data_IF_053527516009
#
_entry.id   IF_053527516009
#
_cell.length_a   1.000
_cell.length_b   1.000
_cell.length_c   1.000
_cell.angle_alpha   90.00
_cell.angle_beta   90.00
_cell.angle_gamma   90.00
#
_symmetry.space_group_name_H-M   'P 1'
#
loop_
_entity.id
_entity.type
_entity.pdbx_description
1 polymer ?
#
# COMPACT_ATOMS: atom_id res chain seq x y z
N UNK A 1 19.28 -22.60 -6.84
CA UNK A 1 18.54 -21.42 -7.66
C UNK A 1 19.57 -20.56 -7.87
N UNK A 2 19.83 -19.71 -8.61
CA UNK A 2 20.49 -18.19 -8.16
C UNK A 2 19.90 -16.94 -7.50
N UNK A 3 20.84 -16.56 -6.63
CA UNK A 3 20.53 -15.48 -5.77
C UNK A 3 21.58 -14.37 -6.31
N UNK A 4 20.58 -13.32 -7.06
CA UNK A 4 21.12 -12.24 -7.29
C UNK A 4 21.40 -11.46 -6.10
N UNK A 5 22.20 -10.64 -5.70
CA UNK A 5 22.94 -9.79 -4.36
C UNK A 5 22.68 -8.40 -4.90
N UNK A 6 21.45 -7.40 -4.10
CA UNK A 6 21.68 -6.08 -4.44
C UNK A 6 22.77 -5.01 -3.32
N UNK A 7 22.29 -3.87 -2.86
CA UNK A 7 23.40 -3.17 -2.39
C UNK A 7 22.66 -3.45 -1.13
N UNK A 8 23.82 -3.62 -0.09
CA UNK A 8 23.65 -3.51 1.34
C UNK A 8 24.85 -2.43 1.70
N UNK A 9 24.58 -1.93 3.11
CA UNK A 9 25.13 -1.00 4.14
C UNK A 9 26.00 -1.68 4.86
N UNK A 10 26.07 -2.65 5.09
CA UNK A 10 27.16 -3.64 6.28
C UNK A 10 26.50 -5.04 6.40
N UNK A 11 27.37 -6.11 7.19
CA UNK A 11 26.66 -7.42 7.40
C UNK A 11 25.80 -6.99 8.72
N UNK A 12 24.68 -8.67 7.99
CA UNK A 12 24.04 -8.70 9.34
C UNK A 12 24.43 -8.58 10.41
N UNK A 13 25.38 -9.40 11.29
CA UNK A 13 26.01 -9.59 12.30
C UNK A 13 26.12 -8.30 12.95
N UNK A 14 27.02 -7.35 12.39
CA UNK A 14 27.25 -5.83 12.62
C UNK A 14 25.92 -5.12 13.04
N UNK A 15 25.07 -5.37 13.05
CA UNK A 15 23.69 -4.97 13.53
C UNK A 15 22.99 -5.86 14.84
N UNK A 16 23.45 -7.09 14.60
CA UNK A 16 22.93 -8.02 16.06
C UNK A 16 22.02 -9.05 15.17
N UNK A 17 22.01 -9.16 13.61
CA UNK A 17 21.38 -9.94 13.34
C UNK A 17 22.35 -11.33 12.58
N UNK A 18 21.25 -12.73 12.24
CA UNK A 18 21.92 -13.40 12.46
C UNK A 18 21.51 -14.20 10.97
N UNK A 19 22.39 -14.21 10.09
CA UNK A 19 22.55 -14.08 8.70
C UNK A 19 22.09 -14.97 7.86
N UNK A 20 22.31 -16.52 9.18
CA UNK A 20 22.29 -18.07 8.58
C UNK A 20 20.07 -17.37 8.41
N UNK A 21 19.45 -16.81 8.64
CA UNK A 21 18.20 -16.82 8.55
C UNK A 21 17.66 -16.34 7.16
N UNK A 22 18.68 -15.53 6.66
CA UNK A 22 18.62 -14.89 5.09
C UNK A 22 18.74 -15.95 4.30
N UNK A 23 19.34 -16.69 5.06
CA UNK A 23 19.75 -18.07 3.65
C UNK A 23 18.49 -18.84 4.34
N UNK A 24 18.02 -19.33 4.66
CA UNK A 24 16.82 -19.77 5.10
C UNK A 24 15.53 -19.29 4.34
N UNK A 25 15.54 -18.24 4.42
CA UNK A 25 14.51 -16.89 3.60
C UNK A 25 14.47 -17.39 2.41
N UNK A 26 15.98 -17.57 1.63
CA UNK A 26 16.44 -17.40 0.33
C UNK A 26 15.83 -19.13 -0.18
N UNK A 27 15.96 -20.26 1.06
CA UNK A 27 15.94 -21.44 0.20
C UNK A 27 14.02 -21.59 0.73
N UNK A 28 13.22 -20.87 1.61
CA UNK A 28 12.26 -20.74 1.48
C UNK A 28 11.45 -20.53 0.49
N UNK A 29 11.81 -19.62 -0.45
CA UNK A 29 11.67 -18.73 -1.47
C UNK A 29 11.83 -19.51 -2.87
N UNK A 30 12.59 -20.25 -2.63
CA UNK A 30 13.22 -21.47 -3.64
C UNK A 30 12.43 -22.37 -3.64
N UNK A 31 12.02 -23.34 -2.81
CA UNK A 31 11.01 -24.08 -2.20
C UNK A 31 9.60 -23.70 -2.64
N UNK A 32 9.43 -22.52 -2.72
CA UNK A 32 7.96 -22.17 -3.34
C UNK A 32 8.20 -21.72 -4.90
N UNK A 33 8.86 -21.13 -5.84
CA UNK A 33 8.65 -21.04 -6.93
C UNK A 33 9.60 -22.92 -7.61
N UNK A 34 10.13 -23.58 -7.12
CA UNK A 34 10.31 -25.09 -7.17
C UNK A 34 9.01 -25.85 -7.11
N UNK A 35 7.73 -25.25 -6.07
CA UNK A 35 6.45 -25.74 -6.34
C UNK A 35 5.76 -25.13 -7.33
N UNK A 36 6.15 -24.15 -8.10
CA UNK A 36 5.23 -23.29 -9.25
C UNK A 36 4.25 -22.47 -8.33
N UNK A 37 4.46 -22.25 -6.86
CA UNK A 37 3.50 -21.41 -6.33
C UNK A 37 3.81 -19.81 -6.31
N UNK A 38 4.70 -19.38 -6.50
CA UNK A 38 5.47 -18.22 -7.06
C UNK A 38 6.36 -18.36 -8.29
N UNK A 39 6.38 -17.09 -8.88
CA UNK A 39 7.58 -16.93 -9.54
C UNK A 39 8.80 -16.56 -10.05
N UNK A 40 8.81 -15.74 -8.61
CA UNK A 40 10.17 -15.33 -7.99
C UNK A 40 10.28 -14.41 -6.93
N UNK A 41 10.89 -13.76 -5.94
CA UNK A 41 10.75 -13.19 -5.28
C UNK A 41 11.70 -12.32 -5.01
N UNK A 42 12.22 -10.68 -4.75
CA UNK A 42 12.73 -9.91 -4.16
C UNK A 42 11.88 -9.06 -2.70
N UNK A 43 13.52 -8.86 -2.26
CA UNK A 43 13.03 -8.52 -0.62
C UNK A 43 14.16 -7.44 -0.35
N UNK A 44 14.03 -6.86 0.62
CA UNK A 44 15.28 -5.63 1.11
C UNK A 44 14.44 -5.81 2.70
N UNK A 45 15.91 -6.32 3.86
CA UNK A 45 15.38 -6.01 5.58
C UNK A 45 16.63 -4.66 5.51
N UNK A 46 16.06 -4.10 6.31
CA UNK A 46 16.82 -3.30 7.27
C UNK A 46 16.63 -3.45 8.75
N UNK A 47 17.88 -3.35 9.04
CA UNK A 47 18.04 -3.29 10.87
C UNK A 47 18.83 -2.10 11.08
N UNK A 48 18.15 -1.67 12.42
CA UNK A 48 19.08 -0.40 12.80
C UNK A 48 19.24 0.61 11.98
N UNK A 49 18.41 1.18 11.02
CA UNK A 49 18.48 1.66 9.81
C UNK A 49 19.69 1.53 9.01
N UNK A 50 19.84 0.57 9.00
CA UNK A 50 20.87 -0.49 7.83
C UNK A 50 20.42 -1.50 7.00
N UNK A 51 20.48 -1.39 5.81
CA UNK A 51 20.36 -2.12 4.65
C UNK A 51 20.88 -3.55 5.02
N UNK A 52 21.00 -4.74 5.88
CA UNK A 52 21.50 -5.89 6.04
C UNK A 52 21.04 -6.76 4.75
N UNK A 53 20.24 -7.28 4.25
CA UNK A 53 19.65 -7.36 3.23
C UNK A 53 18.93 -6.92 1.88
N UNK A 54 19.50 -7.34 1.02
CA UNK A 54 18.55 -6.83 -0.53
C UNK A 54 19.36 -7.86 -1.71
N UNK A 55 17.97 -8.80 -1.83
CA UNK A 55 18.16 -10.03 -3.02
C UNK A 55 17.11 -10.20 -3.82
N UNK A 56 17.39 -11.32 -4.97
CA UNK A 56 16.34 -11.31 -5.68
C UNK A 56 16.17 -12.95 -6.12
N UNK A 57 15.28 -13.66 -6.42
CA UNK A 57 15.53 -14.57 -6.86
C UNK A 57 14.39 -15.17 -7.74
N UNK A 58 14.70 -16.33 -8.65
CA UNK A 58 13.28 -16.46 -9.93
C UNK A 58 13.42 -15.78 -10.81
N UNK A 59 11.83 -15.85 -11.52
CA UNK A 59 11.78 -14.75 -12.69
C UNK A 59 11.15 -13.70 -12.33
N UNK A 60 11.63 -12.85 -13.12
CA UNK A 60 10.99 -11.38 -13.06
C UNK A 60 10.31 -11.22 -14.37
N UNK A 61 9.30 -12.13 -14.76
CA UNK A 61 8.05 -12.30 -15.51
C UNK A 61 7.45 -13.53 -15.41
N UNK A 62 6.01 -13.25 -15.63
CA UNK A 62 5.02 -14.85 -15.73
C UNK A 62 5.08 -15.24 -16.84
N UNK A 63 5.82 -14.85 -18.16
CA UNK A 63 5.65 -15.09 -19.40
C UNK A 63 6.99 -15.33 -20.10
N UNK A 64 7.96 -15.32 -19.21
CA UNK A 64 9.52 -15.34 -20.12
C UNK A 64 10.15 -15.68 -18.93
N UNK A 65 11.43 -16.23 -19.37
CA UNK A 65 12.32 -16.74 -17.96
C UNK A 65 13.38 -15.57 -17.80
N UNK A 66 12.66 -14.23 -17.89
CA UNK A 66 14.04 -13.23 -17.56
C UNK A 66 13.91 -13.28 -16.06
N UNK A 67 15.32 -13.19 -15.66
CA UNK A 67 15.83 -13.42 -14.13
C UNK A 67 15.07 -11.92 -13.33
N UNK A 68 14.40 -12.65 -11.95
CA UNK A 68 14.23 -11.20 -11.25
C UNK A 68 15.07 -10.59 -10.37
N UNK A 69 15.32 -9.19 -11.16
CA UNK A 69 16.53 -8.64 -10.43
C UNK A 69 16.10 -7.77 -8.81
N UNK A 70 17.67 -7.53 -8.07
CA UNK A 70 16.97 -6.63 -6.90
C UNK A 70 16.34 -5.11 -7.16
N UNK A 71 16.38 -4.57 -7.80
CA UNK A 71 15.61 -3.36 -8.40
C UNK A 71 14.25 -3.12 -9.23
N UNK A 72 13.88 -4.88 -9.46
CA UNK A 72 12.62 -4.79 -10.30
C UNK A 72 11.52 -3.93 -9.25
N UNK A 73 10.87 -3.54 -10.61
CA UNK A 73 9.82 -2.57 -10.00
C UNK A 73 8.78 -3.19 -10.24
N UNK A 74 7.32 -2.76 -9.35
CA UNK A 74 6.05 -3.54 -9.45
C UNK A 74 5.37 -2.83 -9.13
N UNK A 75 4.02 -2.86 -9.21
CA UNK A 75 2.76 -1.67 -8.96
C UNK A 75 2.81 -2.67 -7.49
N UNK A 76 2.42 -1.42 -6.68
CA UNK A 76 2.55 -2.09 -4.99
C UNK A 76 1.23 -1.93 -4.73
N UNK A 77 0.26 -1.62 -5.68
CA UNK A 77 -0.92 -1.57 -5.26
C UNK A 77 -1.38 -0.90 -4.00
N UNK A 78 -2.12 -1.62 -3.25
CA UNK A 78 -2.48 -0.80 -1.36
C UNK A 78 -1.96 -0.38 -0.68
N UNK A 79 0.12 -0.93 -0.84
CA UNK A 79 1.10 0.20 -0.10
C UNK A 79 0.85 1.25 -0.49
N UNK A 80 0.43 1.72 -1.84
CA UNK A 80 0.39 3.16 -1.77
C UNK A 80 -0.81 3.94 -1.08
N UNK A 81 -1.58 3.43 0.14
CA UNK A 81 -2.54 4.22 0.99
C UNK A 81 -1.49 4.98 2.08
N UNK A 82 -0.26 4.47 2.10
CA UNK A 82 0.56 4.57 3.19
C UNK A 82 1.23 6.24 2.99
N UNK A 83 1.73 6.35 1.89
CA UNK A 83 1.60 7.69 1.28
C UNK A 83 0.76 8.71 1.23
N UNK A 84 -0.66 8.50 1.15
CA UNK A 84 -1.65 9.22 1.16
C UNK A 84 -1.90 9.31 2.26
N UNK A 85 -1.83 8.18 3.11
CA UNK A 85 -1.80 8.47 4.96
C UNK A 85 -0.96 9.68 5.48
N UNK A 86 0.78 9.27 5.27
CA UNK A 86 1.20 10.45 5.32
C UNK A 86 0.92 11.80 4.82
N UNK A 87 0.50 11.95 3.79
CA UNK A 87 0.23 13.33 2.96
C UNK A 87 -1.04 13.87 4.05
N UNK A 88 -2.19 13.24 4.03
CA UNK A 88 -2.93 13.76 5.14
C UNK A 88 -2.60 14.09 6.26
N UNK A 89 -1.70 13.26 6.86
CA UNK A 89 -1.16 13.52 8.50
C UNK A 89 -0.15 15.37 8.19
N UNK A 90 0.41 15.11 6.94
CA UNK A 90 0.94 16.55 6.91
C UNK A 90 0.18 17.38 6.87
N UNK A 91 -1.04 18.02 6.08
CA UNK A 91 -2.31 18.63 6.41
C UNK A 91 -2.82 18.46 7.42
N UNK A 92 -2.47 17.48 8.61
CA UNK A 92 -3.09 17.74 10.04
C UNK A 92 -2.36 18.35 10.76
N UNK A 93 -0.99 18.21 10.48
CA UNK A 93 0.44 18.49 11.32
C UNK A 93 0.16 20.17 10.76
N UNK A 94 0.31 20.83 10.09
CA UNK A 94 -0.15 22.25 9.24
C UNK A 94 -1.34 22.74 9.86
N UNK A 95 -2.27 22.04 10.68
CA UNK A 95 -3.58 22.87 11.05
C UNK A 95 -4.54 22.74 10.01
N UNK A 96 -4.09 22.05 8.82
CA UNK A 96 -5.56 22.50 8.23
C UNK A 96 -6.70 22.02 8.33
N UNK A 97 -6.78 20.65 8.98
CA UNK A 97 -7.54 20.01 8.79
C UNK A 97 -7.44 18.77 10.43
N UNK A 98 -8.41 18.55 11.06
CA UNK A 98 -8.33 17.04 12.06
C UNK A 98 -8.65 16.13 12.02
N UNK A 99 -8.05 14.62 12.54
CA UNK A 99 -8.82 13.49 12.07
C UNK A 99 -10.41 13.80 12.25
N UNK A 100 -11.30 14.20 13.25
CA UNK A 100 -12.50 14.42 13.39
C UNK A 100 -13.03 15.48 12.41
N UNK A 101 -12.31 16.03 11.59
CA UNK A 101 -12.80 16.92 10.77
C UNK A 101 -13.69 15.94 10.24
N UNK A 102 -15.01 16.20 9.98
CA UNK A 102 -16.54 16.07 8.97
C UNK A 102 -15.69 15.97 7.59
N UNK A 103 -15.61 15.07 6.79
CA UNK A 103 -15.70 14.56 5.47
C UNK A 103 -16.55 15.72 4.22
N UNK A 104 -17.47 15.91 5.33
CA UNK A 104 -18.62 17.26 4.57
C UNK A 104 -18.25 18.85 4.43
N UNK A 105 -17.25 19.08 5.26
CA UNK A 105 -16.93 20.35 5.26
C UNK A 105 -16.25 20.32 3.95
N UNK A 106 -15.53 19.73 3.60
CA UNK A 106 -14.37 19.48 1.88
C UNK A 106 -15.35 19.17 0.82
N UNK A 107 -16.01 18.13 1.00
CA UNK A 107 -17.08 17.09 -0.06
C UNK A 107 -18.53 17.33 0.27
N UNK A 108 -19.01 18.32 -0.28
CA UNK A 108 -19.88 18.40 0.04
C UNK A 108 -21.15 17.81 -0.34
N UNK A 109 -20.94 17.01 -1.12
CA UNK A 109 -21.76 14.93 -1.51
C UNK A 109 -22.04 14.35 0.16
N UNK A 110 -21.04 14.43 1.00
CA UNK A 110 -21.33 13.93 2.52
C UNK A 110 -22.18 14.59 3.87
N UNK A 111 -22.77 15.73 2.99
CA UNK A 111 -23.46 16.81 4.13
C UNK A 111 -24.77 16.01 4.63
N UNK A 112 -25.63 15.29 3.96
CA UNK A 112 -26.74 14.80 4.43
C UNK A 112 -26.60 13.65 4.87
N UNK A 113 -27.27 12.85 5.82
CA UNK A 113 -27.46 11.73 6.43
C UNK A 113 -27.64 10.73 5.22
N UNK A 114 -26.82 9.44 5.37
CA UNK A 114 -26.70 8.72 6.40
C UNK A 114 -24.96 9.25 6.16
N UNK A 115 -24.78 9.80 5.70
CA UNK A 115 -22.67 10.22 5.23
C UNK A 115 -22.32 11.61 6.57
N UNK A 116 -23.01 12.31 6.99
CA UNK A 116 -22.96 13.51 7.36
C UNK A 116 -21.57 12.87 8.78
N UNK A 117 -21.98 12.20 9.35
CA UNK A 117 -20.98 11.33 10.61
C UNK A 117 -19.56 11.13 10.48
N UNK A 118 -19.36 10.60 8.90
CA UNK A 118 -18.11 10.18 8.70
C UNK A 118 -16.99 11.43 8.53
N UNK A 119 -16.09 11.01 9.45
CA UNK A 119 -14.78 11.92 9.48
C UNK A 119 -13.45 11.56 8.26
N UNK A 120 -12.37 12.24 8.28
CA UNK A 120 -11.04 11.37 8.17
C UNK A 120 -10.42 10.28 8.44
N UNK A 121 -11.21 11.14 9.89
CA UNK A 121 -10.19 9.14 10.77
C UNK A 121 -11.12 7.80 10.13
N UNK A 122 -12.95 8.15 9.61
CA UNK A 122 -13.31 6.76 9.81
C UNK A 122 -12.49 6.28 8.41
N UNK A 123 -12.40 7.67 7.38
CA UNK A 123 -11.83 7.14 5.92
C UNK A 123 -10.32 6.27 5.83
N UNK A 124 -9.44 6.97 6.92
CA UNK A 124 -8.26 6.50 6.84
C UNK A 124 -7.93 5.33 8.16
N UNK A 125 -9.05 4.74 8.78
CA UNK A 125 -9.18 3.28 9.61
C UNK A 125 -10.10 2.94 8.89
N UNK A 126 -10.57 2.91 7.48
CA UNK A 126 -11.60 1.74 7.49
C UNK A 126 -12.90 1.61 8.06
N UNK A 127 -13.62 2.79 9.13
CA UNK A 127 -14.86 2.46 9.43
C UNK A 127 -15.88 3.31 9.17
N UNK A 128 -15.71 3.86 7.98
CA UNK A 128 -16.49 4.99 7.00
C UNK A 128 -17.79 4.29 7.37
N UNK A 129 -18.75 2.85 7.37
CA UNK A 129 -19.25 2.59 6.85
C UNK A 129 -19.92 2.17 5.19
N UNK A 130 -19.37 2.73 4.21
CA UNK A 130 -19.26 2.89 2.95
C UNK A 130 -19.11 1.14 2.72
N UNK A 131 -19.71 1.04 1.65
CA UNK A 131 -19.77 -0.45 0.81
C UNK A 131 -17.65 -0.28 0.53
N UNK A 132 -17.59 -1.94 0.95
CA UNK A 132 -16.24 -1.96 1.42
C UNK A 132 -15.60 -2.54 -0.38
N UNK A 133 -14.47 -2.62 -0.75
CA UNK A 133 -14.24 -3.64 -1.71
C UNK A 133 -14.57 -4.80 -2.54
N UNK A 134 -14.97 -4.71 -3.35
CA UNK A 134 -15.34 -6.23 -3.61
C UNK A 134 -14.53 -7.25 -3.29
N UNK A 135 -14.89 -8.24 -2.96
CA UNK A 135 -14.46 -9.74 -2.65
C UNK A 135 -14.82 -9.67 -1.22
N UNK A 136 -14.45 -8.33 -0.46
CA UNK A 136 -14.85 -8.65 1.14
C UNK A 136 -15.62 -9.55 1.77
N UNK A 137 -17.03 -9.15 1.04
CA UNK A 137 -18.25 -9.71 1.39
C UNK A 137 -18.79 -10.41 -0.07
N UNK A 138 -19.53 -11.51 -0.32
CA UNK A 138 -19.93 -11.42 -1.88
C UNK A 138 -21.47 -10.75 -1.54
N UNK A 139 -21.86 -9.97 -1.06
CA UNK A 139 -22.44 -8.82 -1.20
C UNK A 139 -22.23 -7.70 -1.96
N UNK A 140 -20.90 -7.66 -1.63
CA UNK A 140 -19.88 -6.25 -1.99
C UNK A 140 -19.41 -6.17 -3.33
N UNK A 141 -19.49 -7.20 -4.14
CA UNK A 141 -19.23 -7.05 -5.41
C UNK A 141 -19.94 -5.96 -6.48
N UNK A 142 -21.46 -6.21 -6.10
CA UNK A 142 -22.24 -5.43 -6.89
C UNK A 142 -22.40 -3.62 -6.28
N UNK A 143 -22.23 -4.17 -5.00
CA UNK A 143 -22.59 -2.72 -4.40
C UNK A 143 -21.35 -1.78 -3.81
N UNK A 144 -20.04 -1.78 -4.36
CA UNK A 144 -18.91 -1.18 -4.13
C UNK A 144 -18.99 0.28 -5.05
N UNK A 145 -18.46 1.12 -4.59
CA UNK A 145 -18.33 2.35 -4.82
C UNK A 145 -17.61 2.23 -6.51
N UNK A 146 -17.12 1.32 -6.73
CA UNK A 146 -16.28 1.13 -8.81
C UNK A 146 -17.64 0.96 -9.21
N UNK A 147 -18.21 -0.16 -8.90
CA UNK A 147 -19.39 -0.42 -9.65
C UNK A 147 -20.01 0.30 -10.14
N UNK A 148 -20.74 0.79 -8.82
CA UNK A 148 -21.71 2.20 -8.87
C UNK A 148 -21.25 3.44 -9.81
N UNK A 149 -19.84 4.08 -9.41
CA UNK A 149 -19.64 4.88 -10.32
C UNK A 149 -19.94 4.11 -12.16
N UNK A 150 -19.32 2.77 -12.25
CA UNK A 150 -19.51 2.57 -13.73
C UNK A 150 -20.57 2.29 -13.92
N UNK A 151 -21.64 2.14 -13.12
CA UNK A 151 -23.01 1.92 -13.47
C UNK A 151 -23.57 3.81 -13.60
N UNK A 152 -23.04 5.17 -13.02
CA UNK A 152 -23.56 6.05 -13.05
C UNK A 152 -23.39 6.85 -14.41
N UNK A 153 -22.15 6.37 -14.57
CA UNK A 153 -21.38 6.73 -15.37
C UNK A 153 -21.95 6.26 -17.24
N UNK A 154 -22.31 5.01 -17.18
CA UNK A 154 -23.01 4.48 -18.43
C UNK A 154 -24.37 5.37 -18.68
N UNK A 155 -24.86 5.95 -17.38
CA UNK A 155 -26.08 6.76 -17.58
C UNK A 155 -25.78 8.02 -17.65
N UNK A 156 -24.58 8.53 -17.68
CA UNK A 156 -24.59 10.11 -17.66
C UNK A 156 -24.85 10.36 -19.33
N UNK A 157 -25.53 11.20 -19.20
CA UNK A 157 -25.92 11.90 -21.21
C UNK A 157 -24.56 12.87 -21.62
N UNK A 158 -23.80 12.93 -20.79
CA UNK A 158 -22.80 13.59 -21.66
C UNK A 158 -22.55 15.08 -21.12
N UNK A 159 -23.49 15.62 -20.17
CA UNK A 159 -23.54 17.21 -19.58
C UNK A 159 -23.12 17.43 -18.52
N UNK A 160 -22.67 19.26 -18.42
CA UNK A 160 -21.94 19.04 -16.67
C UNK A 160 -20.39 18.08 -16.95
N UNK A 161 -20.53 18.35 -15.74
CA UNK A 161 -18.89 17.56 -14.92
C UNK A 161 -19.82 16.45 -14.12
N UNK A 162 -18.96 15.07 -14.51
CA UNK A 162 -19.50 13.95 -13.43
C UNK A 162 -19.30 13.73 -12.06
N UNK A 163 -20.13 13.72 -10.99
CA UNK A 163 -19.48 13.77 -10.05
C UNK A 163 -19.48 12.52 -9.79
N UNK A 164 -18.67 11.87 -9.77
CA UNK A 164 -17.76 10.61 -9.23
C UNK A 164 -18.23 10.33 -7.86
N UNK A 165 -17.65 11.19 -7.02
CA UNK A 165 -18.64 11.12 -5.67
C UNK A 165 -19.41 10.86 -4.89
N UNK A 166 -20.34 11.62 -5.83
CA UNK A 166 -21.80 11.46 -5.47
C UNK A 166 -22.33 9.96 -5.86
N UNK A 167 -21.52 9.66 -7.02
CA UNK A 167 -21.62 8.52 -7.79
C UNK A 167 -21.25 6.77 -6.71
N UNK A 168 -20.42 7.09 -6.44
CA UNK A 168 -19.43 6.24 -5.30
C UNK A 168 -19.98 6.12 -3.90
N UNK A 169 -21.14 6.91 -4.00
CA UNK A 169 -21.33 6.99 -2.32
C UNK A 169 -23.21 6.59 -3.01
N UNK A 170 -23.66 6.71 -3.88
CA UNK A 170 -24.80 6.39 -4.32
C UNK A 170 -25.27 4.85 -3.54
N UNK A 171 -24.74 4.09 -3.28
CA UNK A 171 -25.17 2.49 -2.35
C UNK A 171 -25.83 3.22 -1.29
N UNK A 172 -25.34 4.20 0.25
CA UNK A 172 -25.60 4.54 1.00
C UNK A 172 -24.47 3.77 1.99
N UNK A 173 -24.69 3.33 3.13
CA UNK A 173 -23.72 2.30 4.09
C UNK A 173 -23.86 1.28 4.40
N UNK A 174 -23.31 0.26 4.06
CA UNK A 174 -23.74 -0.98 4.54
C UNK A 174 -23.66 -1.30 6.11
N UNK A 175 -22.76 -0.59 6.95
CA UNK A 175 -23.27 -0.41 8.13
C UNK A 175 -22.79 0.84 8.68
N UNK A 176 -23.43 1.11 10.06
CA UNK A 176 -23.70 2.31 10.93
C UNK A 176 -22.14 2.93 11.17
N UNK A 177 -21.47 3.95 10.96
CA UNK A 177 -20.09 4.89 10.95
C UNK A 177 -19.77 4.44 12.03
N UNK A 178 -18.75 4.11 12.18
CA UNK A 178 -18.02 3.17 13.61
C UNK A 178 -17.46 2.03 13.78
N UNK A 179 -19.06 1.22 13.44
CA UNK A 179 -19.44 0.17 14.04
C UNK A 179 -18.93 -1.31 13.50
N UNK A 180 -17.79 -1.36 12.18
CA UNK A 180 -17.50 -2.59 11.91
C UNK A 180 -16.35 -1.95 10.81
N UNK A 181 -15.22 -2.32 11.02
CA UNK A 181 -14.17 -2.34 10.00
C UNK A 181 -14.36 -3.06 8.38
N UNK A 182 -14.55 -2.04 7.63
CA UNK A 182 -14.39 -2.35 5.90
C UNK A 182 -13.45 -2.17 4.85
N UNK A 183 -12.83 -2.99 4.50
CA UNK A 183 -11.50 -2.42 4.06
C UNK A 183 -12.20 -1.87 3.03
N UNK A 184 -12.20 -0.42 2.82
CA UNK A 184 -12.42 0.41 1.54
C UNK A 184 -11.23 1.48 1.07
N UNK A 185 -10.82 1.23 -0.55
CA UNK A 185 -9.78 1.38 -1.29
C UNK A 185 -10.44 3.21 -2.00
N UNK A 186 -11.93 2.62 -2.18
CA UNK A 186 -12.61 3.96 -2.52
C UNK A 186 -12.49 4.93 -1.39
N UNK A 187 -12.44 5.01 0.09
CA UNK A 187 -11.80 5.76 1.07
C UNK A 187 -10.67 6.83 0.95
N UNK A 188 -9.91 5.51 0.43
CA UNK A 188 -8.31 7.12 0.02
C UNK A 188 -8.33 7.17 -1.37
N UNK A 189 -9.00 7.41 -1.88
CA UNK A 189 -9.43 8.21 -3.14
C UNK A 189 -10.20 9.47 -2.83
N UNK A 190 -11.06 9.45 -1.87
CA UNK A 190 -12.06 10.37 -0.98
C UNK A 190 -10.86 11.07 -0.44
N UNK A 191 -9.92 10.19 0.23
CA UNK A 191 -8.44 11.17 1.10
C UNK A 191 -8.15 12.12 -0.45
N UNK A 192 -7.74 11.06 -1.27
CA UNK A 192 -7.20 11.71 -2.54
C UNK A 192 -7.56 13.08 -3.21
N UNK A 193 -8.52 13.25 -3.19
CA UNK A 193 -10.05 14.50 -3.52
C UNK A 193 -9.57 15.40 -2.42
N UNK A 194 -9.26 15.26 -1.28
CA UNK A 194 -9.59 15.92 0.07
C UNK A 194 -7.96 16.49 0.09
N UNK A 195 -7.44 15.87 -0.28
CA UNK A 195 -5.67 16.38 -0.46
C UNK A 195 -5.60 17.26 -1.42
N UNK A 196 -6.38 17.08 -2.14
CA UNK A 196 -5.86 18.02 -3.39
C UNK A 196 -6.98 19.47 -3.35
N UNK A 197 -8.48 19.12 -2.61
CA UNK A 197 -8.78 20.47 -2.19
C UNK A 197 -8.22 21.60 -1.26
N UNK A 198 -7.53 20.92 -0.25
CA UNK A 198 -7.08 21.23 0.85
C UNK A 198 -5.60 22.01 0.38
N UNK A 199 -4.64 21.47 -0.16
CA UNK A 199 -3.44 22.08 -0.45
C UNK A 199 -3.43 22.89 -2.25
N UNK A 200 -4.84 22.56 -2.54
CA UNK A 200 -5.26 23.93 -4.05
C UNK A 200 -4.10 22.74 -5.07
N UNK A 201 -3.56 22.06 -5.07
CA UNK A 201 -2.72 20.78 -5.39
C UNK A 201 -3.16 19.25 -6.45
N UNK A 202 -2.45 19.01 -7.69
CA UNK A 202 -3.03 17.60 -7.82
C UNK A 202 -2.37 16.74 -6.83
N UNK A 203 -3.06 15.93 -6.17
CA UNK A 203 -2.47 14.70 -4.86
C UNK A 203 -1.36 14.03 -5.24
N UNK A 204 -1.25 13.71 -6.40
CA UNK A 204 0.02 12.98 -7.09
C UNK A 204 1.18 13.61 -7.06
N UNK A 205 1.09 15.37 -7.46
CA UNK A 205 2.22 16.13 -7.27
C UNK A 205 2.41 16.23 -5.66
N UNK A 206 1.61 16.38 -5.29
CA UNK A 206 1.25 16.65 -3.92
C UNK A 206 2.20 15.61 -2.58
N UNK A 207 1.90 13.94 -3.48
CA UNK A 207 2.66 12.89 -2.81
C UNK A 207 4.25 12.86 -2.93
N UNK A 208 4.36 12.78 -4.41
CA UNK A 208 5.80 12.82 -5.23
C UNK A 208 6.66 14.32 -4.66
N UNK A 209 5.84 15.24 -4.51
CA UNK A 209 6.83 16.67 -3.78
C UNK A 209 7.46 16.20 -2.36
N UNK A 210 5.86 16.02 -1.54
CA UNK A 210 6.21 15.74 -0.07
C UNK A 210 6.86 15.12 0.90
N UNK A 211 6.34 13.67 0.11
CA UNK A 211 6.89 12.15 0.56
C UNK A 211 8.09 11.93 -0.58
N UNK A 212 7.64 11.45 -1.95
CA UNK A 212 8.27 10.68 -2.38
C UNK A 212 9.54 11.11 -2.84
N UNK A 213 10.07 12.38 -3.11
CA UNK A 213 11.13 13.14 -3.87
C UNK A 213 12.35 13.03 -2.02
N UNK A 214 11.61 13.88 -1.18
CA UNK A 214 12.41 14.10 0.05
C UNK A 214 13.12 12.48 0.65
N UNK A 215 12.46 11.74 0.31
CA UNK A 215 12.86 10.44 0.37
C UNK A 215 13.81 9.79 -0.12
N UNK A 216 14.22 10.36 -1.66
CA UNK A 216 15.09 9.89 -2.68
C UNK A 216 14.69 9.13 -3.24
N UNK A 217 13.14 8.39 -3.52
CA UNK A 217 12.74 6.90 -3.60
C UNK A 217 12.45 7.77 -5.27
N UNK A 218 13.40 6.91 -6.06
CA UNK A 218 14.00 7.73 -7.69
C UNK A 218 13.12 6.59 -8.19
N UNK A 219 12.90 5.44 -8.01
CA UNK A 219 11.88 4.44 -9.07
C UNK A 219 10.72 4.36 -8.47
N UNK A 220 9.82 5.25 -7.28
CA UNK A 220 8.45 5.38 -7.24
C UNK A 220 8.18 6.36 -8.03
N UNK A 221 6.69 5.86 -8.27
CA UNK A 221 5.97 6.62 -8.87
C UNK A 221 4.71 6.67 -9.22
N UNK A 222 3.12 7.51 -9.75
CA UNK A 222 2.03 6.90 -10.46
C UNK A 222 2.22 6.98 -11.42
N UNK A 223 3.40 7.64 -12.26
CA UNK A 223 3.68 7.54 -13.88
C UNK A 223 4.86 6.56 -14.00
N UNK A 224 4.99 5.71 -14.99
CA UNK A 224 5.90 4.23 -15.09
C UNK A 224 6.79 5.24 -16.15
N UNK A 225 8.21 5.62 -15.73
CA UNK A 225 9.20 6.29 -16.45
C UNK A 225 9.82 4.85 -17.57
N UNK A 226 10.34 5.71 -18.51
CA UNK A 226 11.04 4.96 -19.49
C UNK A 226 12.12 3.25 -18.60
N UNK A 227 12.71 4.11 -17.54
CA UNK A 227 14.06 3.15 -16.54
C UNK A 227 13.12 1.76 -16.05
N UNK A 228 11.81 2.70 -15.52
CA UNK A 228 11.03 1.96 -14.49
C UNK A 228 10.27 0.80 -15.24
N UNK A 229 9.86 1.61 -16.67
CA UNK A 229 9.28 0.25 -17.74
C UNK A 229 10.07 -0.97 -18.04
N UNK A 230 11.55 -0.73 -18.00
CA UNK A 230 12.74 -1.77 -18.57
C UNK A 230 12.72 -2.69 -17.65
N UNK A 231 12.58 -2.23 -15.97
CA UNK A 231 12.69 -2.96 -14.89
C UNK A 231 11.54 -3.19 -14.20
N UNK A 232 10.34 -3.37 -15.17
CA UNK A 232 9.01 -4.13 -14.75
C UNK A 232 9.22 -5.36 -14.75
N UNK A 233 8.10 -5.66 -13.41
CA UNK A 233 7.64 -7.16 -13.55
C UNK A 233 6.55 -7.37 -14.04
N UNK A 234 6.57 -8.69 -15.51
CA UNK A 234 5.89 -8.91 -16.64
C UNK A 234 4.82 -9.70 -16.46
N UNK A 235 3.71 -9.42 -16.03
CA UNK A 235 2.42 -9.94 -15.66
C UNK A 235 2.03 -11.15 -16.43
N UNK A 236 2.11 -10.06 -18.00
CA UNK A 236 1.06 -11.12 -19.13
C UNK A 236 1.41 -9.80 -20.42
N UNK A 237 0.70 -10.29 -21.62
CA UNK A 237 1.52 -9.97 -22.95
C UNK A 237 0.84 -8.45 -23.25
N UNK A 238 -0.24 -8.11 -22.61
CA UNK A 238 -1.05 -6.72 -22.73
C UNK A 238 -0.10 -5.79 -22.21
N UNK A 239 0.50 -6.60 -20.32
CA UNK A 239 1.60 -5.16 -19.94
C UNK A 239 2.66 -5.44 -20.30
N UNK A 240 3.66 -6.42 -20.95
CA UNK A 240 4.48 -6.31 -22.10
C UNK A 240 4.70 -5.33 -22.84
N UNK A 241 3.15 -5.28 -23.95
CA UNK A 241 3.25 -4.13 -25.10
C UNK A 241 3.12 -2.90 -24.62
N UNK A 242 2.77 -2.72 -22.90
CA UNK A 242 2.43 -0.92 -22.88
C UNK A 242 3.72 -0.74 -22.47
N UNK A 243 4.58 -1.88 -21.52
CA UNK A 243 5.89 -1.60 -21.14
C UNK A 243 6.86 -0.93 -22.33
N UNK A 244 6.96 -1.92 -23.02
CA UNK A 244 7.20 -1.98 -24.37
C UNK A 244 7.17 -0.43 -25.45
N UNK A 245 5.77 -0.11 -25.48
CA UNK A 245 5.55 1.07 -26.08
C UNK A 245 6.06 2.47 -25.21
N UNK A 246 6.29 2.25 -23.91
CA UNK A 246 6.73 3.14 -23.02
C UNK A 246 8.14 2.51 -23.15
N UNK A 247 8.95 1.94 -23.18
CA UNK A 247 10.58 1.72 -23.73
C UNK A 247 10.86 3.13 -24.98
N UNK A 248 10.03 2.35 -25.94
CA UNK A 248 9.49 3.02 -26.96
C UNK A 248 9.79 4.90 -27.24
N UNK A 249 9.02 5.34 -26.25
CA UNK A 249 8.33 6.32 -26.17
C UNK A 249 7.29 6.83 -26.69
N UNK A 250 6.83 6.05 -27.09
CA UNK A 250 5.38 6.39 -27.87
C UNK A 250 4.25 6.45 -26.37
N UNK A 251 3.95 7.80 -27.12
CA UNK A 251 2.80 8.31 -26.02
C UNK A 251 1.36 7.10 -26.02
N UNK A 252 1.75 6.87 -24.22
CA UNK A 252 0.47 5.77 -24.34
C UNK A 252 -1.15 6.58 -24.37
N UNK A 253 -1.63 5.64 -24.84
CA UNK A 253 -2.79 6.79 -25.33
C UNK A 253 -3.45 7.21 -23.72
N UNK A 254 -3.62 8.64 -24.01
CA UNK A 254 -4.13 9.19 -22.51
C UNK A 254 -5.85 8.51 -22.62
N UNK A 255 -6.11 8.05 -21.28
CA UNK A 255 -7.05 7.84 -21.14
C UNK A 255 -7.73 8.91 -20.62
N UNK A 256 -8.30 9.14 -21.72
CA UNK A 256 -9.45 10.79 -21.89
C UNK A 256 -10.82 9.96 -21.12
N UNK A 257 -10.80 8.93 -20.58
CA UNK A 257 -12.44 8.81 -19.58
C UNK A 257 -12.07 9.58 -18.67
N UNK A 258 -13.69 9.29 -17.84
CA UNK A 258 -13.50 9.86 -16.38
C UNK A 258 -12.57 9.66 -15.57
N UNK A 259 -12.56 8.16 -15.65
CA UNK A 259 -11.64 7.49 -14.78
C UNK A 259 -10.23 8.06 -14.26
N UNK A 260 -9.53 8.43 -15.44
CA UNK A 260 -8.59 9.32 -15.44
C UNK A 260 -8.21 10.29 -14.53
N UNK A 261 -9.83 10.92 -13.95
CA UNK A 261 -10.08 12.17 -12.89
C UNK A 261 -9.70 11.67 -11.37
N UNK A 262 -9.90 10.20 -11.29
CA UNK A 262 -10.57 10.14 -9.78
C UNK A 262 -8.47 9.62 -9.87
N UNK A 263 -8.66 10.23 -8.75
CA UNK A 263 -7.59 9.63 -8.03
C UNK A 263 -6.92 8.60 -8.07
N UNK A 264 -5.74 7.90 -8.02
CA UNK A 264 -5.37 6.70 -8.17
C UNK A 264 -4.61 6.03 -6.69
N UNK A 265 -4.84 7.19 -5.15
CA UNK A 265 -4.42 7.42 -3.84
C UNK A 265 -4.15 6.28 -3.69
N UNK A 266 -5.70 4.98 -3.81
CA UNK A 266 -5.61 3.87 -3.37
C UNK A 266 -4.96 2.63 -3.46
N UNK A 267 -4.09 2.85 -4.70
CA UNK A 267 -3.13 1.80 -5.47
C UNK A 267 -2.43 1.64 -6.70
N UNK A 268 -2.21 3.30 -6.72
CA UNK A 268 -1.64 3.58 -8.14
C UNK A 268 -0.20 3.72 -8.43
N UNK A 269 0.28 3.49 -7.18
CA UNK A 269 1.87 3.44 -7.32
C UNK A 269 2.49 2.42 -8.00
N UNK A 270 3.73 2.65 -8.40
CA UNK A 270 5.18 1.54 -8.39
C UNK A 270 5.90 1.73 -7.73
N UNK A 271 6.85 1.12 -7.15
CA UNK A 271 8.17 1.09 -6.81
C UNK A 271 9.08 0.04 -6.53
N UNK A 272 10.01 0.55 -5.93
CA UNK A 272 10.91 -0.86 -5.78
C UNK A 272 10.78 -1.82 -3.76
N UNK A 273 11.62 -2.80 -3.78
CA UNK A 273 12.07 -2.45 -2.06
C UNK A 273 12.92 -1.65 -1.97
N UNK A 274 13.98 -1.18 -2.45
CA UNK A 274 14.91 -0.45 -2.31
C UNK A 274 14.31 1.08 -1.68
N UNK A 275 13.06 1.20 -2.57
CA UNK A 275 12.70 2.53 -2.38
C UNK A 275 11.58 2.26 -1.56
N UNK A 276 10.91 1.49 -1.59
CA UNK A 276 9.98 1.01 0.22
C UNK A 276 10.73 1.17 1.73
N UNK A 277 11.89 0.39 1.54
CA UNK A 277 12.72 0.29 2.41
C UNK A 277 13.00 1.81 3.24
N UNK A 278 13.63 2.65 2.45
CA UNK A 278 13.09 4.26 2.67
C UNK A 278 12.46 4.79 3.56
N UNK A 279 11.12 4.72 2.87
CA UNK A 279 9.78 4.95 3.86
C UNK A 279 9.43 4.30 5.03
N UNK A 280 10.09 2.71 4.70
CA UNK A 280 9.96 2.19 6.48
C UNK A 280 11.08 2.64 7.07
N UNK A 281 12.14 3.23 6.96
CA UNK A 281 13.04 3.61 7.91
C UNK A 281 13.07 4.56 8.14
N UNK A 282 11.93 5.82 7.39
CA UNK A 282 12.01 6.98 7.60
C UNK A 282 10.89 6.68 8.71
N UNK A 283 9.90 5.96 8.55
CA UNK A 283 9.08 5.50 9.45
C UNK A 283 9.28 4.91 10.67
N UNK A 284 10.25 4.02 11.00
CA UNK A 284 11.58 3.78 12.15
C UNK A 284 11.79 4.91 13.08
N UNK A 285 12.76 6.28 11.99
CA UNK A 285 13.57 6.98 12.49
C UNK A 285 12.17 8.40 12.76
N UNK A 286 11.24 7.93 12.93
CA UNK A 286 10.17 9.14 13.34
C UNK A 286 9.84 9.88 12.48
N UNK A 287 9.90 9.73 11.28
CA UNK A 287 9.45 10.75 10.43
C UNK A 287 10.47 11.61 9.68
N UNK A 288 11.38 10.80 9.81
CA UNK A 288 12.74 11.70 9.00
C UNK A 288 13.67 10.75 8.51
N UNK A 289 14.59 10.81 7.52
CA UNK A 289 15.59 9.97 6.74
C UNK A 289 16.53 11.30 6.31
N UNK A 290 18.03 10.74 6.19
CA UNK A 290 18.85 11.39 5.89
C UNK A 290 18.89 13.07 6.32
N UNK A 291 18.58 13.36 7.25
CA UNK A 291 18.22 14.95 7.36
C UNK A 291 16.65 15.52 6.68
N UNK A 292 16.09 14.78 6.09
CA UNK A 292 15.11 15.57 5.52
C UNK A 292 13.91 15.08 6.84
N UNK A 293 12.63 15.45 7.21
CA UNK A 293 11.78 15.34 8.00
C UNK A 293 10.26 15.35 7.21
N UNK A 294 9.76 14.28 7.10
CA UNK A 294 8.85 14.21 6.50
C UNK A 294 7.41 14.24 7.20
N UNK A 295 7.31 13.83 8.16
CA UNK A 295 6.49 14.06 9.45
C UNK A 295 6.76 14.34 10.50
N UNK A 296 6.30 14.62 11.48
CA UNK A 296 6.81 14.74 12.78
C UNK A 296 6.59 13.95 13.93
N UNK A 297 7.28 13.27 14.62
CA UNK A 297 7.80 12.33 15.73
C UNK A 297 5.71 11.87 15.98
N UNK A 298 5.05 13.00 16.65
CA UNK A 298 3.91 12.76 17.18
C UNK A 298 2.77 12.16 15.94
N UNK A 299 3.20 12.56 14.95
CA UNK A 299 2.26 11.70 14.09
C UNK A 299 2.36 10.83 13.74
N UNK A 300 3.75 10.36 13.69
CA UNK A 300 4.24 8.82 12.95
C UNK A 300 3.63 8.12 14.26
N UNK A 301 3.90 8.46 16.06
CA UNK A 301 3.50 7.25 17.28
C UNK A 301 2.10 7.47 16.89
N UNK A 302 1.43 8.11 16.33
CA UNK A 302 -0.47 8.70 16.84
C UNK A 302 -0.60 7.27 15.48
N UNK A 303 -0.13 7.40 13.49
CA UNK A 303 -0.32 6.61 13.20
C UNK A 303 0.08 4.99 13.23
N UNK A 304 1.07 4.60 14.15
CA UNK A 304 1.39 3.76 14.87
C UNK A 304 0.81 2.94 16.19
N UNK A 305 -0.04 3.67 16.32
CA UNK A 305 -1.12 3.43 17.58
C UNK A 305 -2.10 3.07 17.05
N UNK A 306 -2.52 1.46 18.35
CA UNK A 306 -3.90 0.99 17.70
C UNK A 306 -5.07 2.05 18.12
N UNK A 307 -6.06 2.26 16.98
CA UNK A 307 -7.42 3.34 16.85
C UNK A 307 -8.43 2.16 17.28
N UNK A 308 -8.83 1.65 17.01
CA UNK A 308 -9.66 0.95 17.29
C UNK A 308 -10.14 0.02 18.34
N UNK A 309 -11.22 0.14 19.00
CA UNK A 309 -11.58 -0.76 20.34
C UNK A 309 -12.60 -0.86 19.90
N UNK A 310 -13.01 -2.51 20.19
CA UNK A 310 -14.33 -2.81 20.13
C UNK A 310 -15.05 -3.11 18.50
N UNK A 311 -14.21 -2.61 18.03
CA UNK A 311 -14.66 -2.88 16.38
C UNK A 311 -14.73 -3.77 15.43
N UNK A 312 -15.33 -5.29 15.04
CA UNK A 312 -15.26 -6.16 14.57
C UNK A 312 -14.67 -5.91 13.31
N UNK A 313 -13.71 -6.89 12.44
CA UNK A 313 -14.00 -7.52 11.02
C UNK A 313 -14.46 -8.44 10.82
N UNK A 314 -14.80 -8.86 9.47
CA UNK A 314 -15.14 -9.83 9.05
C UNK A 314 -15.54 -9.70 7.57
N UNK A 315 -13.74 -8.85 7.10
CA UNK A 315 -13.92 -8.64 5.81
C UNK A 315 -12.99 -10.28 5.22
N UNK A 316 -13.32 -10.94 4.14
CA UNK A 316 -13.33 -12.08 3.53
C UNK A 316 -12.85 -13.00 4.53
N UNK A 317 -13.99 -13.30 5.67
CA UNK A 317 -14.46 -14.54 6.15
C UNK A 317 -13.64 -14.29 7.39
N UNK A 318 -13.02 -13.25 8.13
CA UNK A 318 -12.83 -13.17 8.80
C UNK A 318 -13.58 -13.13 10.08
N UNK A 319 -12.75 -13.19 11.48
CA UNK A 319 -14.15 -13.61 12.43
C UNK A 319 -12.97 -12.85 13.99
N UNK A 320 -12.85 -11.33 13.75
CA UNK A 320 -12.07 -11.08 14.49
C UNK A 320 -12.63 -10.01 15.07
N UNK A 321 -13.03 -9.93 16.58
CA UNK A 321 -13.89 -9.28 17.46
C UNK A 321 -13.55 -7.94 17.68
N UNK A 322 -11.86 -7.25 17.88
CA UNK A 322 -11.37 -6.37 17.88
C UNK A 322 -10.13 -6.49 17.32
N UNK A 323 -10.37 -5.61 15.98
CA UNK A 323 -9.56 -5.20 14.63
C UNK A 323 -8.61 -4.36 15.30
N UNK A 324 -7.03 -5.26 15.09
CA UNK A 324 -5.90 -4.09 15.37
C UNK A 324 -6.05 -2.83 14.05
N UNK A 325 -5.85 -2.13 13.88
CA UNK A 325 -5.54 -1.05 13.26
C UNK A 325 -5.04 0.51 13.77
N UNK A 326 -4.07 0.70 12.78
CA UNK A 326 -3.25 2.07 13.04
C UNK A 326 -4.00 3.20 12.46
N UNK A 327 -3.44 4.21 11.80
CA UNK A 327 -4.03 5.01 10.97
C UNK A 327 -3.29 5.04 9.55
N UNK A 328 -3.78 3.95 8.66
CA UNK A 328 -3.46 4.00 7.24
C UNK A 328 -2.87 2.68 7.63
N UNK A 329 -2.44 1.46 8.86
CA UNK A 329 -1.65 0.39 8.78
C UNK A 329 -2.39 -0.06 9.62
N UNK A 330 -2.03 -1.57 8.94
CA UNK A 330 -2.38 -2.77 10.03
C UNK A 330 -1.33 -3.14 10.97
N UNK A 331 -2.07 -3.70 11.96
CA UNK A 331 -1.33 -3.97 13.22
C UNK A 331 -1.79 -4.93 13.77
N UNK A 332 -1.34 -6.25 12.84
CA UNK A 332 -1.33 -7.83 13.19
C UNK A 332 -0.84 -8.12 14.16
N UNK A 333 -1.70 -8.65 15.13
CA UNK A 333 -1.19 -9.68 16.51
C UNK A 333 -1.79 -10.91 16.39
N UNK A 334 -0.93 -12.02 16.94
CA UNK A 334 -1.54 -13.43 17.03
C UNK A 334 -0.82 -14.62 16.96
N UNK A 335 -1.08 -15.53 16.65
CA UNK A 335 -0.25 -16.97 16.89
C UNK A 335 0.50 -17.07 15.78
N UNK A 336 -0.14 -16.36 14.67
CA UNK A 336 0.42 -16.95 13.64
C UNK A 336 1.89 -16.19 13.57
N UNK A 337 2.37 -14.82 14.00
CA UNK A 337 3.60 -14.24 13.69
C UNK A 337 4.18 -13.80 15.09
N UNK A 338 5.33 -13.61 14.93
CA UNK A 338 6.32 -13.43 15.71
C UNK A 338 6.86 -11.84 15.95
N UNK A 339 5.77 -10.82 15.44
CA UNK A 339 5.93 -9.45 15.42
C UNK A 339 5.93 -9.43 17.24
N UNK A 340 7.30 -8.20 16.85
CA UNK A 340 6.81 -7.28 18.48
C UNK A 340 5.53 -6.36 18.92
N UNK A 341 4.98 -6.69 19.91
CA UNK A 341 3.35 -5.59 20.17
C UNK A 341 4.05 -4.31 19.38
N UNK A 342 3.17 -3.71 18.54
CA UNK A 342 3.42 -2.55 18.40
C UNK A 342 3.65 -2.45 16.74
N UNK A 343 4.27 -3.62 15.88
CA UNK A 343 4.41 -3.63 14.50
C UNK A 343 3.27 -3.12 13.65
N UNK A 344 3.76 -2.53 12.99
CA UNK A 344 2.46 -2.47 11.93
C UNK A 344 2.84 -2.29 10.14
N UNK A 345 2.01 -2.86 9.68
CA UNK A 345 2.36 -3.50 8.38
C UNK A 345 1.41 -3.08 7.25
N UNK A 346 1.98 -2.81 6.27
CA UNK A 346 0.78 -2.72 4.96
C UNK A 346 1.08 -3.62 3.55
N UNK A 347 0.00 -4.52 3.25
CA UNK A 347 0.25 -5.33 2.03
C UNK A 347 -0.51 -4.51 0.83
N UNK A 348 0.22 -5.55 -0.51
CA UNK A 348 -0.24 -4.86 -1.73
C UNK A 348 -0.77 -6.24 -2.42
N UNK A 349 -2.01 -5.76 -2.69
CA UNK A 349 -2.17 -6.89 -3.88
C UNK A 349 -1.15 -7.26 -4.98
N UNK A 350 -1.13 -9.21 -5.37
CA UNK A 350 -0.34 -9.25 -5.95
C UNK A 350 1.05 -9.94 -5.40
N UNK A 351 0.76 -9.92 -3.62
CA UNK A 351 1.87 -10.57 -2.59
C UNK A 351 3.11 -9.49 -2.32
N UNK A 352 2.49 -8.37 -1.96
CA UNK A 352 3.93 -7.47 -1.31
C UNK A 352 3.38 -7.33 0.04
N UNK A 353 4.73 -6.91 0.79
CA UNK A 353 4.37 -6.30 2.01
C UNK A 353 5.35 -5.73 2.05
N UNK A 354 5.16 -4.42 3.57
CA UNK A 354 5.93 -3.65 4.03
C UNK A 354 5.79 -3.99 5.57
N UNK A 355 6.68 -4.57 6.29
CA UNK A 355 6.32 -4.51 7.59
C UNK A 355 7.52 -3.78 8.55
N UNK A 356 7.12 -2.93 9.77
CA UNK A 356 8.21 -2.38 10.32
C UNK A 356 7.77 -2.09 11.63
N UNK A 357 9.10 -3.07 12.49
CA UNK A 357 8.73 -2.81 14.10
C UNK A 357 9.76 -2.26 14.54
N UNK A 358 8.98 -1.01 15.35
CA UNK A 358 9.87 -0.03 16.01
C UNK A 358 10.53 -0.46 17.22
N UNK A 359 10.14 -1.88 17.85
CA UNK A 359 10.91 -1.73 19.16
C UNK A 359 11.93 -2.83 18.83
N UNK A 360 12.18 -3.40 17.85
CA UNK A 360 13.35 -4.27 17.49
C UNK A 360 14.29 -3.02 16.18
N UNK A 361 13.78 -2.05 15.38
CA UNK A 361 14.48 -1.57 14.71
C UNK A 361 14.77 -2.27 13.67
N UNK A 362 13.51 -2.94 13.42
CA UNK A 362 13.67 -4.10 12.22
C UNK A 362 12.30 -3.60 10.72
N UNK A 363 13.05 -3.24 9.52
CA UNK A 363 12.05 -3.63 8.82
C UNK A 363 11.95 -4.25 7.37
N UNK A 364 11.40 -4.84 7.23
CA UNK A 364 11.15 -5.55 5.74
C UNK A 364 10.37 -5.14 4.81
N UNK A 365 10.88 -5.52 3.60
CA UNK A 365 9.62 -5.07 2.05
C UNK A 365 9.97 -6.11 1.28
N UNK A 366 9.35 -7.16 0.89
CA UNK A 366 9.36 -8.26 0.24
C UNK A 366 7.94 -8.26 -1.23
N UNK A 367 8.60 -8.41 -2.26
CA UNK A 367 7.80 -8.69 -3.33
C UNK A 367 7.64 -10.24 -4.10
N UNK A 368 6.32 -10.60 -4.10
CA UNK A 368 6.10 -12.26 -4.71
C UNK A 368 5.55 -12.19 -5.73
N UNK A 369 5.54 -11.95 -6.56
CA UNK A 369 4.13 -12.08 -7.80
C UNK A 369 3.41 -13.08 -8.20
N UNK A 370 2.32 -13.23 -7.32
CA UNK A 370 1.36 -13.41 -7.56
C UNK A 370 -0.08 -13.60 -8.15
N UNK A 371 -0.14 -14.51 -9.28
CA UNK A 371 -1.40 -14.30 -10.17
C UNK A 371 -2.35 -15.32 -10.41
N UNK A 372 -2.32 -15.91 -8.95
CA UNK A 372 -3.52 -17.05 -9.25
C UNK A 372 -4.76 -16.95 -8.42
N UNK A 373 -5.27 -15.55 -8.17
CA UNK A 373 -6.76 -15.21 -7.69
C UNK A 373 -6.80 -15.49 -6.25
N UNK A 374 -5.68 -15.88 -5.38
CA UNK A 374 -5.93 -15.81 -4.13
C UNK A 374 -5.16 -14.50 -3.40
N UNK A 375 -5.58 -13.80 -2.35
CA UNK A 375 -4.52 -12.64 -2.08
C UNK A 375 -3.07 -12.63 -1.46
N UNK A 376 -2.60 -13.90 -1.23
CA UNK A 376 -1.57 -14.22 -0.67
C UNK A 376 -1.54 -15.71 0.04
N UNK A 377 -0.82 -16.83 -0.91
CA UNK A 377 -0.51 -18.15 -0.31
C UNK A 377 -0.36 -18.12 0.80
N UNK A 378 -0.89 -19.05 2.01
CA UNK A 378 -0.61 -19.47 3.07
C UNK A 378 0.97 -19.74 3.15
N UNK A 379 1.93 -20.16 2.41
CA UNK A 379 2.95 -20.11 2.68
C UNK A 379 3.51 -19.15 2.72
N UNK A 380 3.36 -18.08 2.25
CA UNK A 380 4.05 -16.68 2.25
C UNK A 380 3.79 -15.86 3.87
N UNK A 381 3.01 -16.51 4.41
CA UNK A 381 3.12 -16.14 5.85
C UNK A 381 4.53 -16.23 6.87
N UNK A 382 5.20 -17.29 6.28
CA UNK A 382 5.80 -17.76 7.11
C UNK A 382 7.00 -16.69 6.94
N UNK A 383 6.82 -15.85 5.45
CA UNK A 383 8.52 -14.75 5.30
C UNK A 383 8.42 -14.15 6.64
N UNK A 384 7.71 -13.63 7.36
CA UNK A 384 8.06 -12.75 8.65
C UNK A 384 8.44 -13.02 9.67
N UNK A 385 8.07 -14.83 9.82
CA UNK A 385 8.52 -15.56 10.91
C UNK A 385 9.96 -15.48 10.56
N UNK A 386 9.85 -16.01 9.59
CA UNK A 386 11.78 -16.19 9.42
C UNK A 386 12.50 -15.03 9.48
N UNK A 387 12.06 -14.06 8.98
CA UNK A 387 12.46 -12.89 9.27
C UNK A 387 13.13 -12.76 10.24
N UNK A 388 12.31 -12.16 11.11
CA UNK A 388 11.72 -12.04 12.93
C UNK A 388 12.39 -12.48 13.52
N UNK A 389 13.01 -14.17 13.32
CA UNK A 389 13.92 -15.26 13.50
C UNK A 389 15.00 -14.82 13.81
N UNK A 390 15.52 -13.79 13.09
CA UNK A 390 17.11 -13.64 13.11
C UNK A 390 17.60 -12.82 14.23
N UNK A 391 16.86 -11.84 14.82
CA UNK A 391 17.12 -11.17 15.46
C UNK A 391 17.68 -11.83 17.04
N UNK A 392 19.28 -11.46 17.32
CA UNK A 392 19.56 -12.01 18.51
C UNK A 392 19.63 -11.37 19.72
#
# INVERSE_FOLDING_TARGET
>A
MEVLKGKVDCLPEETGYDSSRIEALNAHFERLIDKEIIHGAVYTISHKGKIIANASLGRGSAISQAQMQPDTVFPIASITKLFTTVAMMQLIEDGYVRLNTPVAEILPQFAEPPFNGITLWHLLTHTSGLYPDGGCFPESAPMNSWGLIDAAYRLWNGEGEFDWVKAGISGGLRRPVGSEWQYNSFGFVLLGEIISRISGQDVHDYIMQKVVNPLVMQDTGFAITQDMARRMFIRNEQWKEMMDAIIAGKPLQRDNSFWSKIPSTGGGLHSTTNDLIRFANMMLNYGCLDGNRILGRKMVERMATQQLHNVPDYCWGANEPNRLYGIGFDMRQGLDYTYSQGTYMHEGAGASSIDIDPKEQLAAVWFVPWDKGEWCPDPLYNVQNIIWSGLL
#
